data_IF_607436384779
#
_entry.id   IF_607436384779
#
_cell.length_a   1.000
_cell.length_b   1.000
_cell.length_c   1.000
_cell.angle_alpha   90.00
_cell.angle_beta   90.00
_cell.angle_gamma   90.00
#
_symmetry.space_group_name_H-M   'P 1'
#
loop_
_entity.id
_entity.type
_entity.pdbx_description
1 polymer ?
#
# COMPACT_ATOMS: atom_id res chain seq x y z
N UNK A 1 4.61 -4.94 14.77
CA UNK A 1 3.56 -5.96 14.50
C UNK A 1 4.24 -6.31 12.75
N UNK A 2 3.98 -5.58 11.99
CA UNK A 2 4.70 -5.51 10.31
C UNK A 2 5.75 -6.49 10.21
N UNK A 3 6.72 -5.81 11.25
CA UNK A 3 8.20 -5.87 11.07
C UNK A 3 8.88 -7.56 11.75
N UNK A 4 7.71 -8.02 12.60
CA UNK A 4 7.43 -8.92 13.27
C UNK A 4 7.39 -9.87 12.73
N UNK A 5 6.42 -9.97 11.76
CA UNK A 5 6.21 -11.26 11.10
C UNK A 5 6.98 -11.19 10.01
N UNK A 6 7.69 -9.98 9.34
CA UNK A 6 8.23 -10.01 8.25
C UNK A 6 9.57 -11.02 8.72
N UNK A 7 10.17 -10.18 10.08
CA UNK A 7 11.69 -10.78 10.66
C UNK A 7 11.24 -12.55 11.17
N UNK A 8 10.01 -12.55 11.64
CA UNK A 8 9.85 -14.55 11.94
C UNK A 8 9.82 -15.35 10.35
N UNK A 9 9.35 -14.38 9.05
CA UNK A 9 9.16 -15.49 7.95
C UNK A 9 10.80 -15.20 7.44
N UNK A 10 11.27 -14.38 7.84
CA UNK A 10 12.46 -14.46 6.93
C UNK A 10 13.62 -15.18 7.74
N UNK A 11 13.44 -15.66 8.67
CA UNK A 11 14.17 -15.74 9.74
C UNK A 11 13.88 -18.29 10.00
N UNK A 12 12.09 -18.24 9.32
CA UNK A 12 12.00 -19.18 9.29
C UNK A 12 12.21 -19.88 7.89
N UNK A 13 12.61 -19.46 7.02
CA UNK A 13 12.91 -19.37 5.45
C UNK A 13 14.32 -19.27 5.47
N UNK A 14 15.05 -18.53 6.19
CA UNK A 14 16.60 -18.62 5.94
C UNK A 14 16.98 -19.93 6.65
N UNK A 15 16.39 -20.38 7.53
CA UNK A 15 16.81 -21.79 8.45
C UNK A 15 16.34 -22.87 7.84
N UNK A 16 15.68 -22.86 6.83
CA UNK A 16 14.98 -23.77 5.85
C UNK A 16 15.93 -24.57 5.01
N UNK A 17 16.03 -26.09 4.76
CA UNK A 17 16.21 -26.69 4.09
C UNK A 17 16.50 -26.35 2.67
N UNK A 18 15.75 -25.51 2.26
CA UNK A 18 14.96 -25.10 0.57
C UNK A 18 15.74 -23.76 0.21
N UNK A 19 16.21 -22.83 1.36
CA UNK A 19 16.96 -21.51 1.30
C UNK A 19 17.92 -21.21 0.13
N UNK A 20 18.73 -22.07 -0.57
CA UNK A 20 19.26 -21.97 -1.68
C UNK A 20 18.47 -22.58 -2.88
N UNK A 21 17.08 -22.42 -2.92
CA UNK A 21 16.02 -22.80 -3.82
C UNK A 21 14.71 -21.66 -3.49
N UNK A 22 15.03 -20.59 -3.11
CA UNK A 22 13.94 -19.52 -2.21
C UNK A 22 14.36 -18.25 -3.00
N UNK A 23 13.38 -18.04 -3.68
CA UNK A 23 12.73 -16.35 -3.34
C UNK A 23 12.02 -15.60 -2.65
N UNK A 24 12.56 -14.82 -1.30
CA UNK A 24 11.19 -14.55 -0.86
C UNK A 24 10.67 -13.25 -1.46
N UNK A 25 9.64 -12.54 -1.58
CA UNK A 25 8.89 -11.75 -1.98
C UNK A 25 8.11 -11.06 -0.90
N UNK A 26 8.84 -9.54 -0.42
CA UNK A 26 8.26 -9.11 0.69
C UNK A 26 7.28 -7.81 0.30
N UNK A 27 6.10 -7.05 -0.07
CA UNK A 27 5.18 -6.57 -0.62
C UNK A 27 4.37 -6.06 0.34
N UNK A 28 3.62 -4.84 0.12
CA UNK A 28 2.51 -4.46 0.97
C UNK A 28 1.63 -4.25 -0.08
N UNK A 29 0.03 -4.66 0.16
CA UNK A 29 -0.80 -4.70 -1.07
C UNK A 29 -1.69 -3.24 -1.44
N UNK A 30 -1.25 -2.00 -0.24
CA UNK A 30 -1.67 -0.47 -0.38
C UNK A 30 -0.57 0.09 0.00
N UNK A 31 -0.65 1.48 -0.29
CA UNK A 31 0.78 2.41 0.27
C UNK A 31 0.01 2.99 1.80
N UNK A 32 -1.03 2.84 2.12
CA UNK A 32 -1.37 3.39 2.88
C UNK A 32 -1.47 4.94 3.40
N UNK A 33 -2.00 5.65 2.34
CA UNK A 33 -2.54 6.73 2.13
C UNK A 33 -1.00 8.01 2.35
N UNK A 34 0.39 7.43 2.57
CA UNK A 34 1.07 8.66 2.50
C UNK A 34 1.68 8.95 1.15
N UNK A 35 2.49 9.86 1.26
CA UNK A 35 2.67 10.83 0.16
C UNK A 35 3.65 10.49 -0.62
N UNK A 36 3.43 10.03 -1.65
CA UNK A 36 4.59 9.22 -2.67
C UNK A 36 4.73 10.33 -4.30
N UNK A 37 5.83 10.65 -4.34
CA UNK A 37 6.00 11.71 -5.58
C UNK A 37 5.84 11.27 -6.69
N UNK A 38 5.78 10.05 -7.02
CA UNK A 38 5.54 9.51 -8.54
C UNK A 38 4.26 9.47 -8.69
N UNK A 39 3.57 10.06 -10.13
CA UNK A 39 2.05 9.99 -10.44
C UNK A 39 2.02 8.76 -10.75
N UNK A 40 0.68 7.95 -10.10
CA UNK A 40 0.81 6.73 -10.78
C UNK A 40 0.82 6.61 -12.36
N UNK A 41 1.07 6.14 -13.17
CA UNK A 41 1.46 5.59 -14.34
C UNK A 41 -0.03 5.19 -14.93
N UNK A 42 -0.42 5.12 -16.02
CA UNK A 42 -1.23 4.39 -16.72
C UNK A 42 -1.14 3.01 -16.74
N UNK A 43 -2.33 1.71 -16.98
CA UNK A 43 -2.11 0.95 -17.02
C UNK A 43 -2.73 -0.02 -17.84
N UNK A 44 -2.53 -1.23 -18.37
CA UNK A 44 -3.54 -1.62 -19.20
C UNK A 44 -4.53 -2.45 -18.15
N UNK A 45 -5.61 -2.23 -18.62
CA UNK A 45 -7.35 -2.86 -17.68
C UNK A 45 -6.98 -4.27 -17.68
N UNK A 46 -6.98 -5.31 -16.54
CA UNK A 46 -7.40 -6.62 -16.42
C UNK A 46 -8.87 -6.60 -17.37
N UNK A 47 -8.73 -7.90 -17.59
CA UNK A 47 -10.26 -8.58 -18.96
C UNK A 47 -10.89 -8.48 -17.85
N UNK A 48 -12.42 -8.07 -18.32
CA UNK A 48 -13.63 -8.44 -17.89
C UNK A 48 -13.61 -7.48 -16.67
N UNK A 49 -13.73 -5.97 -16.45
CA UNK A 49 -13.78 -5.32 -15.14
C UNK A 49 -15.55 -5.38 -14.90
N UNK A 50 -16.19 -6.38 -14.96
CA UNK A 50 -17.49 -6.15 -14.72
C UNK A 50 -18.38 -5.05 -14.19
N UNK A 51 -18.58 -4.27 -15.34
CA UNK A 51 -19.65 -3.06 -15.25
C UNK A 51 -18.89 -2.06 -13.77
N UNK A 52 -18.03 -2.26 -13.85
CA UNK A 52 -17.20 -1.33 -12.70
C UNK A 52 -17.11 0.01 -13.03
N UNK A 53 -17.43 1.15 -12.45
CA UNK A 53 -17.53 2.49 -12.52
C UNK A 53 -15.97 3.36 -12.88
N UNK A 54 -14.94 1.93 -12.36
CA UNK A 54 -13.82 2.45 -13.03
C UNK A 54 -13.08 1.60 -13.54
N UNK A 55 -12.19 2.15 -15.09
CA UNK A 55 -11.97 1.28 -16.15
C UNK A 55 -10.38 0.63 -15.49
N UNK A 56 -10.17 0.85 -14.64
CA UNK A 56 -8.57 -0.08 -14.11
C UNK A 56 -7.49 0.42 -15.09
N UNK A 57 -7.60 1.89 -15.61
CA UNK A 57 -6.72 1.96 -16.50
C UNK A 57 -4.94 2.97 -16.20
N UNK A 58 -5.25 2.55 -14.75
CA UNK A 58 -4.12 3.24 -13.65
C UNK A 58 -3.41 2.31 -13.12
N UNK A 59 -2.06 2.57 -12.51
CA UNK A 59 -1.53 1.79 -11.02
C UNK A 59 -2.46 2.56 -10.09
N UNK A 60 -2.33 2.22 -8.57
CA UNK A 60 -2.09 2.53 -7.61
C UNK A 60 -0.89 3.40 -7.62
N UNK A 61 -0.83 3.80 -5.80
CA UNK A 61 0.56 5.04 -5.74
C UNK A 61 1.25 3.75 -5.35
N UNK A 62 2.34 3.75 -5.42
CA UNK A 62 3.64 2.92 -5.25
C UNK A 62 3.93 2.16 -4.05
N UNK A 63 4.05 1.25 -3.95
CA UNK A 63 4.17 0.34 -2.72
C UNK A 63 5.42 -0.14 -2.50
N UNK A 64 6.51 -0.50 -1.50
CA UNK A 64 7.35 -0.64 -1.10
C UNK A 64 7.37 -2.08 -1.53
N UNK A 65 8.98 -2.28 -2.02
CA UNK A 65 9.37 -4.22 -2.51
C UNK A 65 10.78 -4.51 -1.83
N UNK A 66 10.67 -5.47 -1.89
CA UNK A 66 12.39 -6.37 -1.09
C UNK A 66 12.38 -7.50 -1.38
N UNK A 67 12.85 -8.04 -2.45
CA UNK A 67 13.24 -9.34 -2.89
C UNK A 67 14.49 -9.90 -2.25
N UNK A 68 14.74 -10.77 -1.79
CA UNK A 68 15.61 -11.91 -0.54
C UNK A 68 15.82 -13.26 -1.57
N UNK A 69 16.73 -13.34 -1.56
CA UNK A 69 17.84 -14.77 -2.68
C UNK A 69 18.85 -15.07 -2.17
N UNK A 70 19.88 -16.21 -2.23
CA UNK A 70 20.62 -16.01 -2.15
C UNK A 70 21.22 -16.18 -3.70
N UNK A 71 20.91 -15.90 -4.45
CA UNK A 71 21.04 -15.42 -5.87
C UNK A 71 21.02 -14.20 -6.43
N UNK A 72 20.81 -13.09 -5.15
CA UNK A 72 20.90 -11.53 -5.66
C UNK A 72 22.38 -11.30 -5.01
N UNK A 73 23.20 -10.57 -5.65
CA UNK A 73 24.68 -9.94 -5.62
C UNK A 73 23.63 -8.46 -4.39
N UNK A 74 24.72 -8.12 -3.80
CA UNK A 74 24.28 -7.47 -2.50
C UNK A 74 24.61 -5.83 -3.47
N UNK A 75 23.69 -5.45 -2.40
CA UNK A 75 23.10 -4.01 -3.29
C UNK A 75 22.78 -3.54 -4.28
N UNK A 76 21.93 -4.93 -4.83
CA UNK A 76 21.19 -4.83 -6.07
C UNK A 76 19.88 -3.79 -5.89
N UNK A 77 19.44 -3.01 -6.82
CA UNK A 77 18.06 -2.04 -6.97
C UNK A 77 18.16 -2.75 -8.26
N UNK A 78 16.57 -3.22 -8.07
CA UNK A 78 16.34 -3.86 -9.28
C UNK A 78 14.72 -2.26 -9.86
N UNK A 79 15.07 -1.95 -11.11
CA UNK A 79 13.98 -1.45 -11.57
C UNK A 79 13.61 -2.04 -13.32
N UNK A 80 12.20 -1.80 -13.72
CA UNK A 80 11.61 -2.15 -14.72
C UNK A 80 12.79 -1.40 -15.77
N UNK A 81 12.91 -2.62 -16.97
CA UNK A 81 14.14 -2.00 -18.29
C UNK A 81 13.10 -1.10 -19.15
N UNK A 82 13.38 -0.47 -19.79
CA UNK A 82 12.85 0.01 -20.85
C UNK A 82 12.29 -0.78 -21.83
N UNK A 83 11.31 -0.89 -22.32
CA UNK A 83 10.69 -1.54 -23.59
C UNK A 83 10.05 -0.99 -24.22
N UNK A 84 10.47 -0.64 -25.65
CA UNK A 84 10.32 0.12 -26.77
C UNK A 84 9.05 -0.83 -27.49
N UNK A 85 8.62 -2.04 -27.21
CA UNK A 85 7.53 -2.59 -27.47
C UNK A 85 6.24 -2.92 -26.76
N UNK A 86 6.20 -2.09 -25.99
CA UNK A 86 4.69 -2.01 -25.20
C UNK A 86 3.78 -1.64 -25.55
N UNK A 87 2.45 -2.23 -25.90
CA UNK A 87 1.08 -1.80 -26.12
C UNK A 87 0.81 -0.69 -25.76
N UNK A 88 1.61 0.12 -25.19
CA UNK A 88 0.85 1.68 -24.57
C UNK A 88 2.10 2.15 -25.11
N UNK A 89 1.52 3.79 -25.52
CA UNK A 89 2.74 4.65 -25.61
C UNK A 89 3.18 5.21 -23.62
N UNK A 90 4.25 4.80 -22.99
CA UNK A 90 4.66 5.43 -21.72
C UNK A 90 6.01 4.53 -21.41
N UNK A 91 6.89 5.35 -20.27
CA UNK A 91 7.63 4.47 -19.97
C UNK A 91 7.36 3.26 -19.36
N UNK A 92 8.69 2.41 -19.29
CA UNK A 92 8.36 0.74 -19.14
C UNK A 92 7.44 0.62 -18.16
N UNK A 93 6.76 -0.97 -18.66
CA UNK A 93 5.56 -1.39 -17.22
C UNK A 93 6.45 -1.29 -16.08
N UNK A 94 5.81 -0.60 -14.95
CA UNK A 94 6.21 -0.63 -13.59
C UNK A 94 6.22 -2.00 -13.28
N UNK A 95 7.13 -2.09 -12.17
CA UNK A 95 6.69 -3.81 -11.31
C UNK A 95 5.40 -3.28 -10.47
N UNK A 96 4.27 -4.46 -10.74
CA UNK A 96 3.67 -4.72 -10.07
C UNK A 96 2.62 -5.72 -9.58
N UNK A 97 1.85 -5.98 -8.86
CA UNK A 97 1.42 -7.00 -8.24
C UNK A 97 1.48 -8.49 -8.91
N UNK A 98 1.04 -8.06 -10.50
CA UNK A 98 0.92 -9.35 -11.33
C UNK A 98 2.00 -9.44 -11.74
N UNK A 99 3.21 -8.84 -11.27
CA UNK A 99 4.55 -9.38 -11.50
C UNK A 99 4.87 -10.25 -10.87
N UNK A 100 4.68 -10.88 -9.68
CA UNK A 100 4.40 -11.81 -8.82
C UNK A 100 4.01 -12.83 -9.51
N UNK A 101 2.69 -12.87 -10.22
CA UNK A 101 1.85 -13.99 -11.40
C UNK A 101 2.85 -13.88 -12.53
N UNK A 102 3.43 -13.00 -12.89
CA UNK A 102 3.98 -13.69 -14.37
C UNK A 102 5.82 -14.25 -13.91
N UNK A 103 6.33 -13.96 -12.67
CA UNK A 103 7.35 -14.41 -12.29
C UNK A 103 7.00 -16.36 -11.67
N UNK A 104 5.88 -16.37 -10.92
CA UNK A 104 5.02 -17.53 -10.82
C UNK A 104 4.98 -18.71 -12.42
N UNK A 105 4.55 -17.94 -12.47
CA UNK A 105 4.30 -18.97 -14.35
C UNK A 105 5.25 -19.23 -15.40
N UNK A 106 6.40 -18.60 -15.16
CA UNK A 106 7.69 -18.51 -16.11
C UNK A 106 8.04 -20.25 -15.29
N UNK A 107 8.20 -19.20 -13.44
CA UNK A 107 9.31 -20.28 -13.16
C UNK A 107 8.64 -21.45 -12.69
N UNK A 108 7.37 -22.17 -13.50
CA UNK A 108 6.58 -23.01 -13.21
C UNK A 108 6.04 -23.68 -13.99
N UNK A 109 6.50 -22.85 -15.27
CA UNK A 109 5.51 -23.28 -16.65
C UNK A 109 4.21 -23.63 -16.87
N UNK A 110 3.68 -22.90 -15.89
CA UNK A 110 2.05 -22.74 -15.57
C UNK A 110 1.27 -22.09 -16.90
N UNK A 111 1.48 -21.86 -18.24
CA UNK A 111 1.24 -21.63 -19.07
C UNK A 111 0.85 -19.86 -19.84
N UNK A 112 0.09 -19.57 -20.60
CA UNK A 112 -0.52 -18.62 -21.02
C UNK A 112 -1.32 -17.23 -19.89
N UNK A 113 -1.05 -16.02 -20.34
CA UNK A 113 -1.26 -15.35 -19.13
C UNK A 113 -2.77 -15.21 -18.75
N UNK A 114 -3.02 -14.72 -17.63
CA UNK A 114 -4.79 -14.83 -16.96
C UNK A 114 -5.42 -13.72 -17.23
N UNK A 115 -5.01 -12.40 -17.61
CA UNK A 115 -5.51 -11.49 -17.58
C UNK A 115 -4.65 -10.24 -18.88
N UNK A 116 -5.62 -9.29 -19.31
CA UNK A 116 -4.39 -8.70 -19.89
C UNK A 116 -3.37 -7.66 -19.19
N UNK A 117 -3.56 -7.61 -17.62
CA UNK A 117 -2.91 -7.00 -16.76
C UNK A 117 -1.72 -7.91 -17.02
N UNK A 118 -1.46 -9.22 -16.40
CA UNK A 118 -0.56 -10.23 -16.26
C UNK A 118 0.26 -10.25 -17.21
N UNK A 119 -0.52 -10.19 -18.25
CA UNK A 119 0.02 -10.62 -20.20
C UNK A 119 1.45 -9.36 -20.27
N UNK A 120 1.12 -8.21 -19.45
CA UNK A 120 2.42 -7.05 -19.70
C UNK A 120 3.16 -6.71 -18.64
N UNK A 121 2.96 -7.47 -17.75
CA UNK A 121 3.66 -7.30 -16.41
C UNK A 121 5.31 -8.34 -16.36
N UNK A 122 6.31 -7.22 -16.18
CA UNK A 122 7.83 -8.03 -16.06
C UNK A 122 7.73 -8.89 -15.01
N UNK A 123 8.41 -9.93 -15.02
CA UNK A 123 8.52 -10.65 -14.17
C UNK A 123 10.02 -10.01 -13.12
N UNK A 124 10.07 -11.45 -12.31
CA UNK A 124 11.05 -10.89 -11.08
C UNK A 124 12.37 -11.66 -11.87
N UNK A 125 13.23 -12.52 -12.46
CA UNK A 125 13.79 -13.24 -13.03
C UNK A 125 15.01 -12.49 -12.97
N UNK A 126 14.82 -11.22 -13.56
CA UNK A 126 16.34 -10.37 -13.52
C UNK A 126 16.99 -9.68 -12.27
N UNK A 127 16.40 -10.43 -11.42
CA UNK A 127 16.95 -10.03 -9.84
C UNK A 127 17.92 -11.10 -9.47
N UNK A 128 17.49 -12.21 -10.01
CA UNK A 128 18.77 -13.45 -9.74
C UNK A 128 20.02 -13.32 -10.46
N UNK A 129 20.68 -12.43 -10.32
CA UNK A 129 21.86 -11.92 -11.33
C UNK A 129 23.27 -12.66 -10.31
N UNK A 130 23.25 -13.75 -9.92
CA UNK A 130 24.30 -14.40 -9.50
C UNK A 130 24.02 -16.23 -10.19
N UNK A 131 24.82 -16.60 -10.88
CA UNK A 131 24.90 -18.06 -11.39
C UNK A 131 25.06 -19.13 -9.89
N UNK A 132 25.24 -18.85 -9.07
CA UNK A 132 25.49 -19.38 -7.88
C UNK A 132 24.53 -18.95 -6.80
N UNK A 133 24.30 -19.84 -5.74
CA UNK A 133 23.75 -19.37 -4.26
C UNK A 133 24.30 -18.74 -3.15
N UNK A 134 25.40 -17.66 -3.59
CA UNK A 134 26.40 -17.59 -2.98
C UNK A 134 26.20 -16.04 -2.00
N UNK A 135 25.02 -15.35 -2.19
CA UNK A 135 25.10 -14.73 -0.81
C UNK A 135 23.69 -14.72 0.39
N UNK A 136 24.46 -15.74 1.04
CA UNK A 136 23.47 -16.28 2.41
C UNK A 136 22.33 -14.97 2.78
N UNK A 137 23.35 -13.98 2.58
CA UNK A 137 22.43 -12.97 3.59
C UNK A 137 22.92 -12.92 5.24
N UNK A 138 22.09 -12.22 5.94
CA UNK A 138 22.13 -12.43 7.30
C UNK A 138 21.50 -13.52 7.96
N UNK A 139 22.36 -14.19 9.35
CA UNK A 139 21.59 -15.49 9.24
C UNK A 139 20.39 -15.45 10.46
N UNK A 140 19.95 -14.25 10.54
CA UNK A 140 19.33 -13.87 11.47
C UNK A 140 18.85 -12.46 10.94
N UNK A 141 17.37 -11.77 11.55
CA UNK A 141 16.88 -10.28 11.67
C UNK A 141 16.27 -10.34 12.83
N UNK A 142 16.36 -9.18 13.56
CA UNK A 142 15.81 -8.95 14.78
C UNK A 142 15.19 -7.17 14.34
N UNK A 143 13.62 -7.41 14.40
CA UNK A 143 12.68 -6.30 14.00
C UNK A 143 13.40 -5.14 15.18
N UNK A 144 14.09 -3.85 14.62
CA UNK A 144 14.06 -2.76 15.79
C UNK A 144 12.54 -2.55 16.79
N UNK A 145 13.16 -2.54 17.98
CA UNK A 145 11.47 -2.42 18.46
C UNK A 145 11.65 -0.50 18.68
N UNK A 146 10.09 0.00 17.65
CA UNK A 146 9.99 1.05 17.71
C UNK A 146 9.57 1.51 19.02
N UNK A 147 10.32 2.06 19.99
CA UNK A 147 9.63 2.78 21.20
C UNK A 147 10.29 4.14 21.36
N UNK A 148 8.50 4.94 21.07
CA UNK A 148 8.92 6.14 21.31
C UNK A 148 9.16 7.08 22.77
N UNK A 149 10.14 7.66 23.40
CA UNK A 149 10.45 7.95 23.77
C UNK A 149 9.53 9.37 24.38
N UNK A 150 8.91 9.37 25.89
CA UNK A 150 8.16 10.24 26.29
C UNK A 150 7.96 11.86 25.73
N UNK A 151 9.07 12.17 25.55
CA UNK A 151 9.77 13.23 25.18
C UNK A 151 9.26 13.44 23.42
N UNK A 152 9.71 12.26 22.79
CA UNK A 152 9.43 12.43 21.53
C UNK A 152 7.91 12.25 21.29
N UNK A 153 6.98 11.76 22.03
CA UNK A 153 5.62 11.82 21.87
C UNK A 153 5.34 12.63 22.02
N UNK A 154 5.83 13.88 23.61
CA UNK A 154 5.34 14.92 23.44
C UNK A 154 5.51 16.25 22.63
N UNK A 155 7.27 16.00 22.30
CA UNK A 155 7.26 16.96 20.75
C UNK A 155 6.11 16.82 19.64
N UNK A 156 5.75 15.57 19.41
CA UNK A 156 4.94 15.27 18.08
C UNK A 156 3.81 15.88 18.06
N UNK A 157 3.10 15.48 19.77
CA UNK A 157 1.89 15.65 20.31
C UNK A 157 1.21 17.49 19.65
N UNK A 158 2.65 18.16 19.82
CA UNK A 158 2.78 19.78 20.42
C UNK A 158 3.41 20.07 18.87
N UNK A 159 3.72 19.53 17.99
CA UNK A 159 4.48 19.97 16.68
C UNK A 159 3.18 20.62 15.90
N UNK A 160 3.32 21.42 15.34
CA UNK A 160 2.53 21.72 14.09
C UNK A 160 2.19 20.75 13.14
N UNK A 161 0.41 20.57 13.08
CA UNK A 161 0.03 19.15 12.15
C UNK A 161 1.11 19.40 10.72
N UNK A 162 1.20 18.10 10.23
CA UNK A 162 1.88 17.96 8.99
C UNK A 162 0.11 17.94 7.69
N UNK A 163 0.88 18.27 6.46
CA UNK A 163 -0.17 17.83 6.06
C UNK A 163 -1.22 16.72 5.54
N UNK A 164 -0.95 15.65 6.31
CA UNK A 164 -1.78 14.25 6.20
C UNK A 164 -2.17 14.51 7.30
N UNK A 165 -1.59 14.97 8.57
CA UNK A 165 -2.51 15.05 9.55
C UNK A 165 -3.79 16.27 9.89
N UNK A 166 -3.43 17.48 8.64
CA UNK A 166 -4.53 18.46 8.38
C UNK A 166 -5.12 17.80 7.63
N UNK A 167 -5.20 17.31 6.51
CA UNK A 167 -6.30 16.17 5.86
C UNK A 167 -7.15 15.44 6.62
N UNK A 168 -6.65 14.36 7.51
CA UNK A 168 -6.80 13.75 8.06
C UNK A 168 -8.17 15.01 9.38
N UNK A 169 -8.09 15.50 10.05
CA UNK A 169 -8.24 16.34 10.42
C UNK A 169 -9.57 17.06 9.98
N UNK A 170 -9.66 17.83 8.66
CA UNK A 170 -10.29 18.23 7.31
C UNK A 170 -11.46 16.84 7.52
N UNK A 171 -11.00 15.57 6.98
CA UNK A 171 -12.16 14.39 6.42
C UNK A 171 -12.62 14.28 7.81
N UNK A 172 -12.43 14.30 9.09
CA UNK A 172 -13.46 13.47 10.58
C UNK A 172 -14.39 14.53 10.54
N UNK A 173 -14.39 15.84 10.00
CA UNK A 173 -15.69 17.20 10.27
C UNK A 173 -16.86 16.60 9.40
N UNK A 174 -16.25 15.66 7.92
CA UNK A 174 -17.00 15.58 6.87
C UNK A 174 -17.93 14.33 7.58
N UNK A 175 -17.36 13.20 8.22
CA UNK A 175 -17.82 12.25 8.50
C UNK A 175 -19.40 12.28 9.35
N UNK A 176 -20.34 11.34 8.63
CA UNK A 176 -22.17 11.42 9.28
C UNK A 176 -21.98 10.70 10.55
N UNK A 177 -22.76 11.47 11.53
CA UNK A 177 -22.93 10.65 12.79
C UNK A 177 -23.54 9.68 12.96
N UNK A 178 -23.28 8.53 12.32
CA UNK A 178 -24.09 7.12 11.99
C UNK A 178 -24.22 6.84 13.57
N UNK A 179 -23.45 6.61 14.30
CA UNK A 179 -23.86 6.28 15.61
C UNK A 179 -25.20 6.73 16.35
N UNK A 180 -25.74 7.85 15.96
CA UNK A 180 -27.07 8.52 16.42
C UNK A 180 -28.55 7.90 15.37
N UNK A 181 -27.76 7.69 14.48
CA UNK A 181 -29.19 6.96 14.34
C UNK A 181 -29.50 5.31 14.93
N UNK A 182 -31.01 5.25 15.51
CA UNK A 182 -31.06 4.17 16.11
C UNK A 182 -31.96 2.92 15.28
N UNK A 183 -32.17 3.25 14.31
CA UNK A 183 -32.17 2.36 13.04
C UNK A 183 -31.81 2.12 11.92
N UNK A 184 -31.73 1.11 10.86
CA UNK A 184 -31.56 1.40 9.59
C UNK A 184 -32.24 2.51 8.74
N UNK A 185 -33.78 2.86 8.68
CA UNK A 185 -33.93 3.79 8.38
C UNK A 185 -33.58 5.21 8.43
N UNK A 186 -33.07 5.34 9.51
CA UNK A 186 -32.24 6.13 9.90
C UNK A 186 -30.90 6.44 9.93
N UNK A 187 -30.27 5.24 9.52
CA UNK A 187 -28.59 5.06 8.96
C UNK A 187 -28.93 5.55 7.39
N UNK A 188 -29.59 5.14 6.75
CA UNK A 188 -29.68 5.68 5.22
C UNK A 188 -30.21 6.92 5.22
N UNK A 189 -30.89 7.47 5.80
CA UNK A 189 -31.48 9.27 5.95
C UNK A 189 -29.84 9.98 6.36
N UNK A 190 -29.05 9.77 7.13
CA UNK A 190 -27.71 9.99 7.47
C UNK A 190 -27.10 10.16 6.57
N UNK A 191 -26.80 8.89 5.56
CA UNK A 191 -25.67 8.69 4.63
C UNK A 191 -26.54 9.59 3.55
N UNK A 192 -27.82 9.76 3.24
CA UNK A 192 -28.27 10.50 1.84
C UNK A 192 -28.31 11.96 2.44
N UNK A 193 -28.48 12.48 3.74
CA UNK A 193 -28.15 13.96 4.05
C UNK A 193 -26.72 13.97 3.57
N UNK A 194 -25.87 13.10 3.85
CA UNK A 194 -24.42 13.16 4.21
C UNK A 194 -24.16 13.50 2.16
N UNK A 195 -24.21 12.56 1.20
CA UNK A 195 -24.17 12.85 0.01
C UNK A 195 -24.87 14.05 -0.65
N UNK A 196 -26.39 14.14 -0.19
CA UNK A 196 -26.63 15.80 -0.77
C UNK A 196 -26.01 16.92 -0.37
N UNK A 197 -25.14 17.18 1.08
CA UNK A 197 -24.37 17.74 1.76
C UNK A 197 -23.04 17.94 0.87
N UNK A 198 -22.51 16.97 0.19
CA UNK A 198 -21.38 16.46 -0.52
C UNK A 198 -21.59 17.20 -1.48
N UNK A 199 -22.88 16.88 -2.48
CA UNK A 199 -22.85 17.10 -3.93
C UNK A 199 -23.48 19.05 -3.79
N UNK A 200 -24.14 19.46 -2.91
CA UNK A 200 -24.14 20.91 -2.92
C UNK A 200 -23.37 21.81 -2.44
N UNK A 201 -21.95 20.94 -2.19
CA UNK A 201 -20.72 21.76 -1.49
C UNK A 201 -20.77 22.42 -0.62
N UNK A 202 -21.67 21.66 0.68
CA UNK A 202 -21.35 21.97 1.78
C UNK A 202 -20.59 22.03 2.40
N UNK A 203 -19.67 22.76 2.68
CA UNK A 203 -18.27 22.21 3.55
C UNK A 203 -18.85 22.46 5.13
N UNK A 204 -18.29 21.53 5.52
CA UNK A 204 -18.19 21.53 7.37
C UNK A 204 -17.26 22.80 7.70
N UNK A 205 -17.85 22.88 8.77
CA UNK A 205 -16.66 24.05 9.36
C UNK A 205 -14.99 23.30 10.30
N UNK A 206 -14.16 23.54 9.64
CA UNK A 206 -13.25 22.75 10.31
C UNK A 206 -12.44 23.32 11.06
N UNK A 207 -12.40 23.35 12.92
CA UNK A 207 -11.84 23.67 13.70
C UNK A 207 -10.23 24.36 13.72
N UNK A 208 -10.07 25.22 14.19
CA UNK A 208 -8.68 25.59 13.79
C UNK A 208 -7.38 24.89 14.80
N UNK A 209 -7.72 23.47 14.64
CA UNK A 209 -6.04 22.85 15.74
C UNK A 209 -5.25 22.64 14.83
N UNK A 210 -4.31 23.57 15.81
CA UNK A 210 -2.86 23.71 15.62
C UNK A 210 -2.01 22.05 15.84
N UNK A 211 -2.29 21.74 16.43
CA UNK A 211 -1.17 20.67 16.79
C UNK A 211 -2.14 19.04 16.59
N UNK A 212 -1.27 17.83 16.41
CA UNK A 212 -2.08 16.80 16.86
C UNK A 212 -3.00 16.27 18.23
N UNK A 213 -2.11 16.90 19.36
CA UNK A 213 -2.67 17.35 20.60
C UNK A 213 -4.32 17.68 20.66
N UNK A 214 -4.10 18.99 20.10
CA UNK A 214 -5.42 19.62 19.88
C UNK A 214 -6.25 19.11 19.04
N UNK A 215 -6.38 18.83 17.98
CA UNK A 215 -7.08 17.82 16.66
C UNK A 215 -7.26 16.28 17.11
N UNK A 216 -6.39 15.16 17.98
CA UNK A 216 -6.76 13.83 18.02
C UNK A 216 -8.02 13.66 18.87
N UNK A 217 -8.43 14.61 19.71
CA UNK A 217 -10.01 14.13 20.89
C UNK A 217 -11.26 14.89 19.24
N UNK A 218 -11.16 15.73 19.01
CA UNK A 218 -12.04 15.75 18.19
C UNK A 218 -12.18 14.81 16.89
N UNK A 219 -11.13 14.87 16.15
CA UNK A 219 -10.75 13.46 15.16
C UNK A 219 -11.58 12.28 15.86
N UNK A 220 -11.08 11.68 16.82
CA UNK A 220 -11.63 10.60 17.80
C UNK A 220 -13.36 10.75 17.94
N UNK A 221 -13.56 11.50 18.62
CA UNK A 221 -15.11 12.08 18.73
C UNK A 221 -15.89 11.86 17.49
N UNK A 222 -15.27 11.99 16.20
CA UNK A 222 -16.11 12.23 15.12
C UNK A 222 -15.88 11.04 14.44
N UNK A 223 -15.34 10.37 14.54
CA UNK A 223 -15.03 8.81 14.63
C UNK A 223 -15.69 7.71 14.88
N UNK A 224 -15.58 7.96 16.59
CA UNK A 224 -16.77 7.37 17.36
C UNK A 224 -17.83 7.36 16.97
N UNK A 225 -18.91 9.22 16.44
CA UNK A 225 -19.46 8.93 16.46
C UNK A 225 -20.20 8.40 14.89
N UNK A 226 -19.25 7.99 14.12
CA UNK A 226 -19.14 7.55 12.53
C UNK A 226 -19.44 5.98 13.07
N UNK A 227 -18.59 5.25 13.73
CA UNK A 227 -18.68 4.04 13.61
C UNK A 227 -19.45 3.25 15.07
N UNK A 228 -20.20 4.03 16.12
CA UNK A 228 -21.24 3.55 16.72
C UNK A 228 -19.85 2.90 17.76
N UNK A 229 -19.64 3.66 18.11
CA UNK A 229 -18.19 2.92 19.53
C UNK A 229 -17.58 4.29 20.48
#
# INVERSE_FOLDING_TARGET
MGEELIADVYNAVRNSPTWHKTLLIITYDEHGGCYDHVPPPTAVPPDNTNAQPFGFDRYGVRVPAVLVSPYIKQGTILRAAPNDNLPHNGPPYPFDHTSIIATVRNCFNLGGSLTNRDAVAPDLESVLNLDSPSNDGPATVTPLPYTISDSELQAALNAPLNGFQKALHEAATHLPPLALAENTENVCACIEDHIENLVNGTMAEVPNHKTPAEALPFIKDKLAAFLGK
#
